data_IF_357801022616
#
_entry.id   IF_357801022616
#
_cell.length_a   1.000
_cell.length_b   1.000
_cell.length_c   1.000
_cell.angle_alpha   90.00
_cell.angle_beta   90.00
_cell.angle_gamma   90.00
#
_symmetry.space_group_name_H-M   'P 1'
#
loop_
_entity.id
_entity.type
_entity.pdbx_description
1 polymer ?
#
# COMPACT_ATOMS: atom_id res chain seq x y z
N UNK A 1 -18.00 -30.81 13.24
CA UNK A 1 -17.48 -30.15 11.89
C UNK A 1 -17.38 -28.71 11.51
N UNK A 2 -16.36 -28.71 11.15
CA UNK A 2 -15.53 -27.30 11.13
C UNK A 2 -15.76 -26.50 10.24
N UNK A 3 -16.31 -25.56 10.69
CA UNK A 3 -16.64 -24.44 9.94
C UNK A 3 -15.52 -23.54 9.02
N UNK A 4 -15.42 -23.83 7.53
CA UNK A 4 -13.85 -23.13 7.26
C UNK A 4 -14.56 -21.18 7.65
N UNK A 5 -13.74 -20.68 8.13
CA UNK A 5 -13.55 -19.13 8.14
C UNK A 5 -13.08 -18.76 7.12
N UNK A 6 -14.30 -17.68 6.92
CA UNK A 6 -13.31 -17.36 5.25
C UNK A 6 -12.82 -15.65 5.45
N UNK A 7 -11.43 -15.99 4.81
CA UNK A 7 -10.60 -15.10 5.14
C UNK A 7 -10.51 -13.76 4.75
N UNK A 8 -11.51 -13.00 5.51
CA UNK A 8 -11.48 -11.86 5.09
C UNK A 8 -10.53 -10.97 4.43
N UNK A 9 -10.26 -10.59 3.10
CA UNK A 9 -9.08 -10.16 2.67
C UNK A 9 -9.37 -8.71 2.26
N UNK A 10 -8.42 -7.76 3.61
CA UNK A 10 -9.00 -6.05 3.28
C UNK A 10 -8.56 -5.67 2.30
N UNK A 11 -9.98 -5.96 1.55
CA UNK A 11 -9.73 -4.80 -0.31
C UNK A 11 -9.69 -3.64 -0.08
N UNK A 12 -9.52 -2.90 1.33
CA UNK A 12 -8.83 -1.28 1.34
C UNK A 12 -7.89 -1.12 1.12
N UNK A 13 -6.80 -2.21 1.29
CA UNK A 13 -5.64 -1.58 0.90
C UNK A 13 -5.12 -1.99 -0.72
N UNK A 14 -6.45 -2.24 -1.65
CA UNK A 14 -5.89 -1.96 -3.00
C UNK A 14 -7.04 -1.22 -3.34
N UNK A 15 -8.05 -0.84 -2.46
CA UNK A 15 -9.49 0.26 -2.94
C UNK A 15 -9.01 1.55 -2.61
N UNK A 16 -8.24 2.16 -1.92
CA UNK A 16 -7.12 3.80 -2.21
C UNK A 16 -6.71 3.99 -3.47
N UNK A 17 -7.48 3.44 -4.35
CA UNK A 17 -7.51 3.65 -5.93
C UNK A 17 -8.75 4.17 -6.02
N UNK A 18 -9.15 5.59 -5.98
CA UNK A 18 -10.49 6.09 -6.18
C UNK A 18 -11.17 6.16 -5.53
N UNK A 19 -11.01 7.22 -4.60
CA UNK A 19 -12.20 8.35 -3.89
C UNK A 19 -11.16 9.76 -3.92
N UNK A 20 -10.54 10.37 -5.16
CA UNK A 20 -10.78 11.70 -5.05
C UNK A 20 -10.05 11.69 -6.32
N UNK A 21 -10.76 12.48 -7.33
CA UNK A 21 -10.93 12.86 -8.89
C UNK A 21 -9.91 13.67 -9.13
N UNK A 22 -9.08 13.19 -9.15
CA UNK A 22 -7.43 13.68 -10.42
C UNK A 22 -6.82 12.52 -10.80
N UNK A 23 -6.81 11.80 -10.89
CA UNK A 23 -5.46 10.68 -11.82
C UNK A 23 -4.37 12.07 -12.58
N UNK A 24 -3.39 11.98 -11.99
CA UNK A 24 -2.51 12.81 -12.48
C UNK A 24 -1.50 12.10 -13.76
N UNK A 25 -1.96 12.76 -15.07
CA UNK A 25 -1.25 11.43 -16.24
C UNK A 25 -0.06 11.99 -16.43
N UNK A 26 0.97 11.41 -16.14
CA UNK A 26 2.47 11.27 -16.83
C UNK A 26 2.47 11.15 -18.19
N UNK A 27 2.70 12.00 -18.95
CA UNK A 27 3.30 11.13 -20.87
C UNK A 27 4.74 11.20 -20.54
N UNK A 28 5.54 10.14 -20.70
CA UNK A 28 7.08 9.83 -20.57
C UNK A 28 7.56 9.55 -22.29
N UNK A 29 8.45 10.25 -22.93
CA UNK A 29 9.22 9.78 -24.09
C UNK A 29 10.02 9.19 -23.74
N UNK A 30 10.07 7.98 -24.13
CA UNK A 30 10.86 7.01 -24.51
C UNK A 30 12.46 6.78 -25.64
N UNK A 31 13.26 6.76 -25.07
CA UNK A 31 14.24 6.50 -26.08
C UNK A 31 13.77 5.29 -26.79
N UNK A 32 14.13 5.18 -28.25
CA UNK A 32 13.83 3.85 -28.82
C UNK A 32 14.17 2.40 -28.40
N UNK A 33 15.54 2.42 -28.12
CA UNK A 33 16.27 1.37 -27.20
C UNK A 33 15.11 0.88 -26.04
N UNK A 34 15.09 1.98 -25.33
CA UNK A 34 14.72 1.41 -24.02
C UNK A 34 12.99 0.88 -24.04
N UNK A 35 12.34 1.62 -25.55
CA UNK A 35 11.17 1.28 -25.56
C UNK A 35 11.17 -0.09 -25.94
N UNK A 36 11.63 -0.38 -26.68
CA UNK A 36 12.09 -1.72 -27.04
C UNK A 36 11.99 -3.05 -25.73
N UNK A 37 13.37 -2.54 -25.03
CA UNK A 37 13.58 -3.26 -24.26
C UNK A 37 12.32 -3.72 -23.32
N UNK A 38 11.77 -2.69 -22.69
CA UNK A 38 10.78 -2.58 -21.73
C UNK A 38 9.49 -3.02 -22.63
N UNK A 39 8.93 -3.24 -23.96
CA UNK A 39 8.05 -4.02 -24.58
C UNK A 39 8.06 -5.51 -24.36
N UNK A 40 9.63 -5.90 -24.65
CA UNK A 40 10.27 -7.60 -24.49
C UNK A 40 10.01 -7.89 -23.21
N UNK A 41 10.41 -6.53 -22.04
CA UNK A 41 9.97 -7.55 -21.16
C UNK A 41 8.68 -7.29 -20.68
N UNK A 42 7.83 -6.67 -21.11
CA UNK A 42 5.87 -6.26 -20.55
C UNK A 42 5.50 -7.48 -21.23
N UNK A 43 6.00 -8.34 -22.27
CA UNK A 43 6.01 -9.74 -22.88
C UNK A 43 5.75 -10.97 -22.00
N UNK A 44 7.34 -10.59 -21.63
CA UNK A 44 8.07 -11.86 -20.92
C UNK A 44 7.46 -11.99 -19.35
N UNK A 45 7.14 -10.98 -18.86
CA UNK A 45 6.70 -11.12 -17.61
C UNK A 45 5.19 -10.78 -17.16
N UNK A 46 4.22 -10.82 -18.16
CA UNK A 46 2.86 -10.86 -17.78
C UNK A 46 2.14 -9.50 -18.08
N UNK A 47 2.86 -8.50 -18.16
CA UNK A 47 2.21 -7.19 -17.40
C UNK A 47 1.06 -6.95 -18.95
N UNK A 48 -0.14 -6.36 -19.03
CA UNK A 48 -1.12 -6.06 -19.82
C UNK A 48 -0.63 -5.47 -21.00
N UNK A 49 0.29 -4.21 -20.47
CA UNK A 49 1.29 -3.32 -21.50
C UNK A 49 2.26 -2.46 -21.06
N UNK A 50 3.43 -1.63 -21.63
CA UNK A 50 4.17 -1.31 -20.62
C UNK A 50 4.19 0.23 -19.95
N UNK A 51 2.74 0.53 -20.19
CA UNK A 51 2.31 1.54 -18.79
C UNK A 51 1.76 0.95 -17.51
N UNK A 52 1.23 -0.40 -17.26
CA UNK A 52 1.22 -0.99 -16.27
C UNK A 52 2.50 -1.58 -16.03
N UNK A 53 3.39 -1.84 -16.63
CA UNK A 53 4.95 -2.20 -16.24
C UNK A 53 5.82 -0.89 -15.42
N UNK A 54 5.38 0.20 -16.04
CA UNK A 54 5.75 1.40 -15.91
C UNK A 54 5.68 1.93 -14.21
N UNK A 55 4.30 1.27 -14.32
CA UNK A 55 3.61 1.90 -12.67
C UNK A 55 3.91 1.09 -11.63
N UNK A 56 4.49 -0.64 -12.38
CA UNK A 56 5.02 -1.50 -11.31
C UNK A 56 6.03 -1.19 -10.66
N UNK A 57 7.03 -1.01 -12.03
CA UNK A 57 8.07 -0.63 -11.63
C UNK A 57 8.95 1.33 -11.06
N UNK A 58 7.71 1.82 -10.64
CA UNK A 58 7.45 3.11 -9.91
C UNK A 58 6.86 2.60 -8.68
N UNK A 59 6.07 2.04 -8.53
CA UNK A 59 5.21 1.36 -6.78
C UNK A 59 6.22 0.58 -6.20
N UNK A 60 7.57 -0.22 -7.27
CA UNK A 60 8.67 -0.90 -6.48
C UNK A 60 9.67 -0.27 -5.82
N UNK A 61 10.10 0.67 -7.27
CA UNK A 61 11.13 1.69 -6.62
C UNK A 61 10.79 2.48 -4.86
N UNK A 62 9.80 3.05 -5.49
CA UNK A 62 9.34 3.88 -4.16
C UNK A 62 8.56 2.86 -2.77
N UNK A 63 7.57 1.78 -2.97
CA UNK A 63 7.98 1.31 -1.67
C UNK A 63 8.50 -0.02 -1.15
N UNK A 64 9.45 -0.42 -1.93
CA UNK A 64 10.36 -1.35 -1.60
C UNK A 64 11.57 -1.11 -1.01
N UNK A 65 12.03 0.06 -1.03
CA UNK A 65 13.08 1.00 -0.55
C UNK A 65 12.58 1.46 0.99
N UNK A 66 11.71 1.55 0.92
CA UNK A 66 10.43 2.02 2.63
C UNK A 66 11.17 3.10 2.89
N UNK A 67 11.81 4.19 2.43
CA UNK A 67 12.29 5.47 2.88
C UNK A 67 10.78 6.93 2.25
N UNK A 68 10.22 6.39 1.83
CA UNK A 68 9.00 7.09 1.45
C UNK A 68 7.10 6.59 2.16
N UNK A 69 7.88 6.03 2.65
CA UNK A 69 6.15 5.37 3.50
C UNK A 69 5.46 6.56 4.48
N UNK A 70 5.03 7.08 3.58
CA UNK A 70 4.06 8.70 4.56
C UNK A 70 2.78 8.00 4.85
N UNK A 71 2.47 6.45 5.04
CA UNK A 71 1.44 6.47 5.38
C UNK A 71 0.58 7.06 7.01
N UNK A 72 1.63 7.77 7.50
CA UNK A 72 1.08 8.03 8.12
C UNK A 72 2.58 9.67 8.69
N UNK A 73 2.22 10.84 8.62
CA UNK A 73 2.81 12.21 9.11
C UNK A 73 3.32 11.84 10.43
N UNK A 74 4.35 12.46 10.93
CA UNK A 74 4.88 12.47 12.07
C UNK A 74 4.02 12.88 13.25
N UNK A 75 2.53 13.83 13.05
CA UNK A 75 1.67 14.20 13.87
C UNK A 75 1.01 13.08 13.76
N UNK A 76 0.26 12.56 13.16
CA UNK A 76 -0.02 11.09 13.07
C UNK A 76 0.15 10.14 14.12
N UNK A 77 1.54 9.81 13.55
CA UNK A 77 2.38 9.02 14.42
C UNK A 77 2.51 9.24 16.38
N UNK A 78 2.61 10.44 16.15
CA UNK A 78 2.54 11.36 17.68
C UNK A 78 1.25 11.20 18.48
N UNK A 79 0.52 11.41 17.78
CA UNK A 79 -0.95 11.14 17.95
C UNK A 79 -1.56 9.59 18.46
N UNK A 80 -0.94 8.63 17.43
CA UNK A 80 -1.33 6.94 17.85
C UNK A 80 -0.47 6.56 19.22
N UNK A 81 0.53 7.30 19.28
CA UNK A 81 1.28 7.49 20.49
C UNK A 81 0.95 7.29 21.79
N UNK A 82 0.53 8.86 22.10
CA UNK A 82 -0.27 9.31 22.75
C UNK A 82 -1.41 9.04 23.29
N UNK A 83 -2.44 8.41 22.41
CA UNK A 83 -3.55 7.38 22.31
C UNK A 83 -3.01 6.44 22.86
N UNK A 84 -2.12 5.50 22.60
CA UNK A 84 -1.67 4.27 23.39
C UNK A 84 -1.44 4.15 24.58
N UNK A 85 -0.32 5.78 25.03
CA UNK A 85 -0.16 6.12 25.88
C UNK A 85 -1.45 6.16 27.24
N UNK A 86 -2.00 6.71 26.93
CA UNK A 86 -3.27 7.03 27.51
C UNK A 86 -4.39 5.90 27.62
N UNK A 87 -4.29 5.21 26.53
CA UNK A 87 -5.43 4.12 27.08
C UNK A 87 -4.36 2.33 27.84
N UNK A 88 -3.77 2.76 27.83
CA UNK A 88 -2.99 1.58 28.50
C UNK A 88 -2.73 2.34 30.15
N UNK A 89 -2.43 3.65 30.16
CA UNK A 89 -2.62 4.28 31.77
C UNK A 89 -3.88 4.05 32.41
N UNK A 90 -5.31 4.16 31.26
CA UNK A 90 -6.71 3.91 31.73
C UNK A 90 -6.72 2.33 31.97
N UNK A 91 -6.07 1.46 31.91
CA UNK A 91 -6.58 0.01 31.77
C UNK A 91 -7.39 -0.33 30.59
N UNK A 92 -7.42 0.40 29.59
CA UNK A 92 -8.44 -0.14 28.38
C UNK A 92 -7.72 -0.97 27.32
N UNK A 93 -6.58 -0.67 27.18
CA UNK A 93 -5.79 -1.82 26.87
C UNK A 93 -4.67 -2.53 27.70
N UNK A 94 -4.83 -3.82 27.62
CA UNK A 94 -3.87 -4.70 29.05
C UNK A 94 -2.81 -5.44 27.88
N UNK A 95 -3.33 -6.33 26.68
CA UNK A 95 -2.39 -6.96 26.25
C UNK A 95 -2.64 -6.94 24.68
N UNK A 96 -1.73 -7.08 23.86
CA UNK A 96 -1.83 -7.38 22.03
C UNK A 96 -2.66 -7.77 21.60
N UNK A 97 -3.96 -8.60 22.50
CA UNK A 97 -5.18 -8.78 21.75
C UNK A 97 -6.28 -8.35 21.98
N UNK A 98 -5.82 -7.56 22.96
CA UNK A 98 -7.26 -6.03 23.24
C UNK A 98 -7.19 -5.21 21.92
N UNK A 99 -5.36 -5.13 21.55
CA UNK A 99 -5.78 -4.09 20.48
C UNK A 99 -6.45 -4.73 19.09
N UNK A 100 -6.03 -5.94 19.05
CA UNK A 100 -6.38 -6.88 17.70
C UNK A 100 -7.79 -6.83 18.07
N UNK A 101 -8.42 -7.53 19.07
CA UNK A 101 -9.83 -7.05 19.00
C UNK A 101 -10.28 -5.82 19.04
N UNK A 102 -9.87 -5.10 18.97
CA UNK A 102 -10.36 -3.68 18.67
C UNK A 102 -10.41 -2.99 17.18
N UNK A 103 -9.37 -3.88 16.40
CA UNK A 103 -9.20 -3.12 15.40
C UNK A 103 -9.89 -4.07 13.73
N UNK A 104 -10.54 -5.57 14.81
CA UNK A 104 -11.20 -6.56 13.95
C UNK A 104 -12.44 -5.88 13.62
#
# INVERSE_FOLDING_TARGET
MGGRRAVVINTNKYLLVSMTSASTQINLRLPPKLRSAAEQYTENFGYRNIQEFILEAIRDKIFRDNKYDVTFSAKEIDLIEKLLSVSIEKGKIKDQNDIIKALQ
#
